data_IF_875290780575
#
_entry.id   IF_875290780575
#
_cell.length_a   1.000
_cell.length_b   1.000
_cell.length_c   1.000
_cell.angle_alpha   90.00
_cell.angle_beta   90.00
_cell.angle_gamma   90.00
#
_symmetry.space_group_name_H-M   'P 1'
#
loop_
_entity.id
_entity.type
_entity.pdbx_description
1 polymer ?
#
# COMPACT_ATOMS: atom_id res chain seq x y z
N UNK A 1 -25.37 21.09 -10.92
CA UNK A 1 -25.81 21.67 -9.55
C UNK A 1 -25.18 21.07 -8.48
N UNK A 2 -24.12 21.22 -7.77
CA UNK A 2 -23.30 20.40 -6.98
C UNK A 2 -23.31 19.67 -6.12
N UNK A 3 -23.05 18.50 -5.64
CA UNK A 3 -23.20 17.37 -4.90
C UNK A 3 -23.68 18.47 -3.06
N UNK A 4 -22.99 19.48 -3.07
CA UNK A 4 -23.32 20.38 -1.86
C UNK A 4 -24.72 20.60 -1.54
N UNK A 5 -25.51 20.81 -2.64
CA UNK A 5 -27.11 20.75 -2.48
C UNK A 5 -27.99 19.48 -1.79
N UNK A 6 -27.36 18.56 -2.55
CA UNK A 6 -27.72 17.59 -1.46
C UNK A 6 -27.91 17.06 -0.06
N UNK A 7 -26.64 17.66 -0.08
CA UNK A 7 -25.99 17.36 1.98
C UNK A 7 -26.97 18.09 2.09
N UNK A 8 -26.85 19.38 1.94
CA UNK A 8 -28.00 20.53 2.58
C UNK A 8 -29.27 20.45 2.41
N UNK A 9 -29.72 19.73 1.92
CA UNK A 9 -30.46 19.37 1.63
C UNK A 9 -31.67 18.00 2.22
N UNK A 10 -30.52 16.97 3.01
CA UNK A 10 -30.70 16.03 3.64
C UNK A 10 -29.90 15.74 5.45
N UNK A 11 -29.65 17.16 5.90
CA UNK A 11 -28.88 18.01 7.07
C UNK A 11 -29.45 19.45 7.45
N UNK A 12 -31.23 19.80 7.78
CA UNK A 12 -31.43 21.07 7.58
C UNK A 12 -31.33 21.38 8.28
N UNK A 13 -30.51 20.97 9.84
CA UNK A 13 -29.64 21.97 10.99
C UNK A 13 -28.42 22.12 10.83
N UNK A 14 -28.18 22.01 9.34
CA UNK A 14 -26.84 22.81 9.39
C UNK A 14 -26.63 24.13 8.58
N UNK A 15 -28.19 24.02 8.09
CA UNK A 15 -28.57 25.71 7.60
C UNK A 15 -29.36 26.56 8.97
N UNK A 16 -29.07 26.20 9.92
CA UNK A 16 -29.76 27.09 10.47
C UNK A 16 -28.51 28.39 11.14
N UNK A 17 -28.55 29.32 10.21
CA UNK A 17 -27.31 30.27 10.51
C UNK A 17 -28.18 31.47 10.79
N UNK A 18 -28.36 31.37 12.13
CA UNK A 18 -28.67 32.39 12.96
C UNK A 18 -28.03 33.11 12.90
N UNK A 19 -26.22 33.08 12.40
CA UNK A 19 -25.16 34.01 12.09
C UNK A 19 -24.32 33.24 11.77
N UNK A 20 -23.82 33.91 10.34
CA UNK A 20 -22.46 33.51 9.65
C UNK A 20 -21.02 34.23 10.70
N UNK A 21 -20.71 33.36 11.20
CA UNK A 21 -19.14 33.25 12.04
C UNK A 21 -18.27 34.48 10.97
N UNK A 22 -17.78 35.64 11.21
CA UNK A 22 -16.39 36.31 10.80
C UNK A 22 -15.04 34.78 10.57
N UNK A 23 -14.87 35.24 9.79
CA UNK A 23 -13.63 34.65 8.96
C UNK A 23 -12.48 33.82 10.25
N UNK A 24 -12.34 34.67 11.75
CA UNK A 24 -11.42 34.77 12.92
C UNK A 24 -12.18 32.88 13.51
N UNK A 25 -13.78 33.13 13.64
CA UNK A 25 -14.78 32.66 14.49
C UNK A 25 -14.69 31.36 13.95
N UNK A 26 -14.91 31.26 12.13
CA UNK A 26 -14.99 30.05 11.90
C UNK A 26 -13.72 29.21 12.12
N UNK A 27 -12.26 29.68 11.87
CA UNK A 27 -11.39 29.14 11.99
C UNK A 27 -11.41 27.96 13.63
N UNK A 28 -11.92 29.03 14.71
CA UNK A 28 -12.23 28.81 15.80
C UNK A 28 -13.15 27.70 15.95
N UNK A 29 -14.64 27.73 15.59
CA UNK A 29 -15.73 26.41 15.32
C UNK A 29 -14.78 25.18 14.74
N UNK A 30 -14.26 25.57 13.80
CA UNK A 30 -13.41 24.34 13.20
C UNK A 30 -12.44 23.41 13.60
N UNK A 31 -12.03 24.26 14.73
CA UNK A 31 -10.84 23.43 15.71
C UNK A 31 -11.65 23.00 16.34
N UNK A 32 -12.67 23.12 17.14
CA UNK A 32 -13.47 23.04 17.89
C UNK A 32 -14.14 21.43 17.69
N UNK A 33 -14.67 21.62 16.68
CA UNK A 33 -15.41 20.74 16.27
C UNK A 33 -15.17 19.36 15.69
N UNK A 34 -12.66 19.80 15.24
CA UNK A 34 -12.52 18.82 14.93
C UNK A 34 -11.79 18.14 15.49
N UNK A 35 -11.50 19.34 16.99
CA UNK A 35 -10.89 18.71 18.39
C UNK A 35 -11.05 17.26 18.66
N UNK A 36 -12.42 16.87 19.21
CA UNK A 36 -12.32 15.37 19.59
C UNK A 36 -11.93 14.09 18.46
N UNK A 37 -12.14 14.58 17.32
CA UNK A 37 -11.91 13.27 16.29
C UNK A 37 -10.10 13.26 16.40
N UNK A 38 -9.14 15.10 16.66
CA UNK A 38 -8.06 14.83 16.47
C UNK A 38 -7.78 14.65 17.38
N UNK A 39 -8.10 14.32 18.71
CA UNK A 39 -7.84 14.01 20.24
C UNK A 39 -7.61 12.45 20.17
N UNK A 40 -8.73 11.74 19.67
CA UNK A 40 -8.48 10.22 19.63
C UNK A 40 -7.92 9.81 18.61
N UNK A 41 -7.45 10.19 17.57
CA UNK A 41 -6.43 10.18 16.72
C UNK A 41 -5.44 10.29 16.58
N UNK A 42 -4.46 11.19 17.68
CA UNK A 42 -3.48 11.23 19.02
C UNK A 42 -3.29 10.18 19.53
N UNK A 43 -4.19 9.91 20.70
CA UNK A 43 -4.43 8.81 21.37
C UNK A 43 -3.94 7.42 20.21
N UNK A 44 -4.70 7.15 19.34
CA UNK A 44 -4.27 5.90 18.40
C UNK A 44 -2.61 6.04 18.23
N UNK A 45 -2.29 7.09 17.65
CA UNK A 45 -0.97 7.11 17.44
C UNK A 45 0.04 7.40 18.11
N UNK A 46 -0.24 7.17 19.68
CA UNK A 46 0.64 6.90 20.94
C UNK A 46 0.62 5.73 21.17
N UNK A 47 -0.47 4.93 21.06
CA UNK A 47 -1.02 3.56 21.41
C UNK A 47 0.04 3.14 20.42
N UNK A 48 -0.19 3.17 19.10
CA UNK A 48 0.79 2.08 17.98
C UNK A 48 2.09 2.32 18.32
N UNK A 49 2.52 4.08 18.21
CA UNK A 49 4.19 3.94 18.53
C UNK A 49 4.32 3.22 20.22
N UNK A 50 3.92 3.18 20.78
CA UNK A 50 4.29 2.19 22.04
C UNK A 50 4.14 0.90 21.90
N UNK A 51 3.07 0.45 21.03
CA UNK A 51 3.19 -0.90 20.56
C UNK A 51 4.66 -1.24 19.82
N UNK A 52 5.08 -0.53 18.55
CA UNK A 52 6.08 -0.62 17.81
C UNK A 52 7.86 -0.08 18.55
N UNK A 53 7.84 0.41 19.17
CA UNK A 53 8.81 0.92 20.15
C UNK A 53 10.04 -0.06 20.02
N UNK A 54 9.66 -1.14 20.58
CA UNK A 54 10.85 -2.23 20.80
C UNK A 54 10.89 -3.33 19.62
N UNK A 55 9.87 -3.37 18.74
CA UNK A 55 10.29 -3.99 17.61
C UNK A 55 11.58 -3.93 16.55
N UNK A 56 12.13 -4.98 15.99
CA UNK A 56 12.94 -4.44 14.52
C UNK A 56 12.32 -4.27 13.57
N UNK A 57 12.35 -2.98 13.41
CA UNK A 57 11.91 -2.31 11.86
C UNK A 57 12.28 -3.49 10.58
N UNK A 58 13.51 -3.78 10.82
CA UNK A 58 13.89 -4.85 9.76
C UNK A 58 13.28 -6.20 9.31
N UNK A 59 12.51 -6.66 10.77
CA UNK A 59 11.96 -8.00 11.30
C UNK A 59 10.94 -7.70 10.53
N UNK A 60 10.27 -7.47 9.43
CA UNK A 60 9.16 -7.20 8.62
C UNK A 60 8.05 -8.19 8.97
N UNK A 61 8.66 -9.93 8.34
CA UNK A 61 7.87 -10.96 8.16
C UNK A 61 7.75 -11.63 10.02
N UNK A 62 8.56 -10.86 10.82
CA UNK A 62 8.18 -11.30 11.88
C UNK A 62 6.99 -10.61 13.11
N UNK A 63 6.59 -9.79 11.92
CA UNK A 63 6.40 -8.89 13.17
C UNK A 63 4.70 -8.21 12.01
N UNK A 64 4.74 -8.35 10.81
CA UNK A 64 3.55 -7.91 9.80
C UNK A 64 2.19 -8.41 10.24
N UNK A 65 1.65 -9.73 10.67
CA UNK A 65 0.45 -9.86 11.03
C UNK A 65 -0.09 -9.77 11.90
N UNK A 66 1.17 -9.69 13.84
CA UNK A 66 0.66 -8.90 14.49
C UNK A 66 0.30 -7.35 14.40
N UNK A 67 1.35 -6.66 13.65
CA UNK A 67 1.02 -5.13 13.49
C UNK A 67 -0.51 -4.77 12.83
N UNK A 68 -0.47 -5.88 11.72
CA UNK A 68 -2.02 -5.63 11.10
C UNK A 68 -3.34 -6.03 11.70
N UNK A 69 -3.19 -6.96 12.46
CA UNK A 69 -4.52 -7.40 13.55
C UNK A 69 -4.25 -6.14 14.66
N UNK A 70 -3.69 -5.39 15.41
CA UNK A 70 -3.42 -4.55 15.76
C UNK A 70 -4.07 -3.32 15.39
N UNK A 71 -4.00 -2.75 14.08
CA UNK A 71 -4.11 -2.02 13.19
C UNK A 71 -6.14 -2.05 13.02
N UNK A 72 -6.48 -3.22 12.59
CA UNK A 72 -7.64 -3.73 12.44
C UNK A 72 -8.81 -3.63 13.97
N UNK A 73 -7.51 -4.28 14.77
CA UNK A 73 -8.44 -3.39 16.19
C UNK A 73 -8.75 -1.65 16.26
N UNK A 74 -7.55 -1.26 16.40
CA UNK A 74 -7.62 -0.51 15.96
C UNK A 74 -8.70 0.73 15.65
N UNK A 75 -9.03 -0.07 14.01
CA UNK A 75 -10.19 0.51 13.62
C UNK A 75 -11.99 0.46 13.94
N UNK A 76 -11.53 -1.13 14.77
CA UNK A 76 -12.74 -0.95 15.47
C UNK A 76 -13.05 -0.13 17.18
N UNK A 77 -12.33 -0.29 17.40
CA UNK A 77 -11.88 0.63 19.04
C UNK A 77 -12.13 2.05 18.93
N UNK A 78 -11.57 3.05 18.05
CA UNK A 78 -11.63 4.17 17.93
C UNK A 78 -12.72 4.51 16.82
N UNK A 79 -13.40 3.74 16.51
CA UNK A 79 -14.55 3.81 14.86
C UNK A 79 -14.02 4.59 14.04
N UNK A 80 -12.80 4.06 13.41
CA UNK A 80 -12.15 5.10 12.29
C UNK A 80 -12.65 5.03 11.15
N UNK A 81 -12.95 5.78 10.30
CA UNK A 81 -13.21 6.43 9.29
C UNK A 81 -12.19 6.68 8.31
N UNK A 82 -12.76 6.12 6.63
CA UNK A 82 -11.67 6.93 5.45
C UNK A 82 -11.12 8.13 5.84
N UNK A 83 -12.01 9.08 6.49
CA UNK A 83 -11.72 10.42 6.45
C UNK A 83 -10.35 10.85 7.81
N UNK A 84 -10.85 9.41 8.79
CA UNK A 84 -9.66 9.82 9.74
C UNK A 84 -8.91 9.13 9.60
N UNK A 85 -8.57 8.20 8.31
CA UNK A 85 -7.80 7.43 7.91
C UNK A 85 -6.25 8.44 7.27
N UNK A 86 -7.12 9.42 6.44
CA UNK A 86 -6.58 10.33 5.71
C UNK A 86 -5.65 11.82 6.66
N UNK A 87 -6.55 11.85 7.32
CA UNK A 87 -6.23 13.11 8.71
C UNK A 87 -4.82 12.45 9.00
N UNK A 88 -5.09 11.20 9.85
CA UNK A 88 -3.92 10.30 10.63
C UNK A 88 -3.21 10.52 9.73
N UNK A 89 -2.93 9.70 9.00
CA UNK A 89 -1.53 9.42 8.11
C UNK A 89 -0.87 10.62 7.27
N UNK A 90 -1.52 11.88 7.08
CA UNK A 90 -1.07 12.87 6.38
C UNK A 90 -0.36 14.24 8.04
N UNK A 91 -1.38 14.10 8.39
CA UNK A 91 -0.77 15.26 9.85
C UNK A 91 -0.31 14.66 11.46
N UNK A 92 -1.16 13.58 11.70
CA UNK A 92 -0.86 12.96 13.29
C UNK A 92 0.39 12.30 12.98
N UNK A 93 0.31 10.83 12.57
CA UNK A 93 0.65 9.97 12.65
C UNK A 93 2.63 10.56 12.22
N UNK A 94 3.14 10.98 11.25
CA UNK A 94 4.38 11.46 10.91
C UNK A 94 4.90 12.34 12.18
N UNK A 95 4.27 13.06 13.00
CA UNK A 95 4.54 13.45 14.09
C UNK A 95 5.22 12.52 15.35
N UNK A 96 4.71 11.21 15.29
CA UNK A 96 5.16 9.72 16.24
C UNK A 96 5.95 8.61 15.41
N UNK A 97 6.23 8.61 14.44
CA UNK A 97 6.85 7.63 13.74
C UNK A 97 6.70 8.14 12.27
N UNK A 98 8.31 7.63 12.03
CA UNK A 98 8.94 8.48 10.88
C UNK A 98 8.71 7.35 9.25
N UNK A 99 7.96 6.20 9.52
CA UNK A 99 8.50 5.17 9.15
C UNK A 99 8.21 3.76 9.31
N UNK A 100 9.24 2.87 8.89
CA UNK A 100 9.05 1.45 9.43
C UNK A 100 8.00 0.47 9.02
N UNK A 101 7.88 -0.26 10.26
CA UNK A 101 6.60 -0.99 10.17
C UNK A 101 5.38 -0.66 9.89
N UNK A 102 4.94 0.47 9.66
CA UNK A 102 3.56 1.27 9.52
C UNK A 102 2.94 0.80 8.40
N UNK A 103 3.35 0.31 7.67
CA UNK A 103 2.65 0.19 6.26
C UNK A 103 1.31 -0.75 6.68
N UNK A 104 2.01 -1.93 7.53
CA UNK A 104 1.63 -3.07 8.04
C UNK A 104 0.16 -2.72 9.01
N UNK A 105 0.63 -1.59 9.62
CA UNK A 105 -0.79 -1.10 11.12
C UNK A 105 -1.75 -0.59 9.72
N UNK A 106 -1.84 0.66 8.62
CA UNK A 106 -2.25 1.29 7.83
C UNK A 106 -3.02 0.29 7.21
N UNK A 107 -2.31 -0.60 6.54
CA UNK A 107 -2.98 -1.47 6.00
C UNK A 107 -4.01 -2.57 7.30
N UNK A 108 -3.89 -2.67 8.40
CA UNK A 108 -4.77 -3.58 9.12
C UNK A 108 -5.78 -2.36 9.82
N UNK A 109 -5.49 -0.75 9.70
CA UNK A 109 -7.08 0.09 9.92
C UNK A 109 -7.88 0.71 8.36
N UNK A 110 -7.13 -0.05 7.59
CA UNK A 110 -7.74 0.50 6.16
C UNK A 110 -9.28 -1.17 5.97
N UNK A 111 -8.47 -1.92 6.40
CA UNK A 111 -9.06 -3.15 5.70
C UNK A 111 -10.37 -3.15 6.44
N UNK A 112 -11.28 -3.33 7.51
CA UNK A 112 -12.30 -2.86 7.40
C UNK A 112 -13.13 -1.87 6.53
N UNK A 113 -12.57 -1.11 6.09
CA UNK A 113 -13.32 -0.06 5.46
C UNK A 113 -13.20 -0.29 4.16
N UNK A 114 -12.73 -0.93 3.49
CA UNK A 114 -12.58 -0.73 2.20
C UNK A 114 -13.34 -1.77 1.51
N UNK A 115 -14.24 -1.38 0.66
CA UNK A 115 -15.24 -1.50 -0.50
C UNK A 115 -14.79 -1.45 -1.89
N UNK A 116 -15.65 -2.34 -3.11
CA UNK A 116 -15.25 -1.79 -4.37
C UNK A 116 -15.26 -0.96 -4.91
N UNK A 117 -15.71 0.30 -4.44
CA UNK A 117 -16.23 1.36 -4.98
C UNK A 117 -15.05 2.66 -4.22
N UNK A 118 -14.35 1.72 -3.15
CA UNK A 118 -13.92 2.73 -2.83
C UNK A 118 -12.13 3.23 -3.03
N UNK A 119 -11.52 4.02 -3.31
CA UNK A 119 -10.54 4.62 -3.44
C UNK A 119 -9.92 5.73 -2.40
N UNK A 120 -8.91 4.92 -2.08
CA UNK A 120 -7.79 5.81 -1.09
C UNK A 120 -6.77 6.39 -1.76
N UNK A 121 -6.02 7.48 -1.34
CA UNK A 121 -5.03 8.07 -1.88
C UNK A 121 -4.04 8.87 -0.70
N UNK A 122 -2.98 7.70 -0.71
CA UNK A 122 -2.29 7.77 0.22
C UNK A 122 -0.61 8.74 -0.55
N UNK A 123 -0.14 10.13 0.05
CA UNK A 123 0.99 10.78 0.05
C UNK A 123 2.42 10.15 1.13
N UNK A 124 2.85 10.22 1.37
CA UNK A 124 4.36 9.04 1.69
C UNK A 124 5.48 10.78 2.06
N UNK A 125 5.32 11.62 1.36
CA UNK A 125 6.25 12.75 1.54
C UNK A 125 6.45 13.34 3.46
N UNK A 126 5.19 13.01 3.99
CA UNK A 126 5.10 13.08 5.79
C UNK A 126 6.52 12.52 6.37
N UNK A 127 6.75 11.18 5.35
CA UNK A 127 7.49 10.04 6.31
C UNK A 127 8.73 10.39 6.07
N UNK A 128 9.97 10.31 6.63
CA UNK A 128 11.66 10.19 6.41
C UNK A 128 11.81 9.42 6.05
N UNK A 129 11.37 8.17 6.33
CA UNK A 129 11.62 6.85 6.04
C UNK A 129 11.20 5.61 5.39
N UNK A 130 11.90 4.43 5.17
CA UNK A 130 10.97 3.65 4.00
C UNK A 130 9.72 2.95 4.78
N UNK A 131 8.39 3.03 4.19
CA UNK A 131 7.29 2.07 4.97
C UNK A 131 7.15 0.89 4.08
N UNK A 132 7.00 -0.05 5.31
CA UNK A 132 6.82 -1.68 5.19
C UNK A 132 5.34 -2.24 5.28
N UNK A 133 4.63 -3.29 4.12
CA UNK A 133 4.12 -3.35 4.61
C UNK A 133 2.61 -3.05 4.46
N UNK A 134 2.44 -2.17 3.33
CA UNK A 134 1.34 -1.00 2.73
C UNK A 134 0.71 -2.25 1.73
N UNK A 135 -0.21 -2.26 2.19
CA UNK A 135 -1.47 -3.26 1.34
C UNK A 135 -1.26 -4.65 1.57
N UNK A 136 -0.39 -4.64 2.64
CA UNK A 136 -0.49 -6.26 3.51
C UNK A 136 -2.32 -6.76 3.13
N UNK A 137 -2.80 -8.10 2.98
CA UNK A 137 -3.70 -8.49 2.49
C UNK A 137 -4.68 -7.77 2.24
N UNK A 138 -4.79 -6.89 1.25
CA UNK A 138 -5.29 -6.01 0.24
C UNK A 138 -6.39 -7.01 -0.33
N UNK A 139 -7.59 -6.56 0.12
CA UNK A 139 -8.71 -7.50 -0.95
C UNK A 139 -9.98 -6.98 -1.50
N UNK A 140 -10.07 -5.79 -1.01
CA UNK A 140 -10.74 -4.87 -2.17
C UNK A 140 -10.61 -3.37 -1.94
N UNK A 141 -10.70 -2.42 -3.18
CA UNK A 141 -10.65 -1.05 -3.29
C UNK A 141 -9.13 -0.88 -3.86
N UNK A 142 -9.02 0.32 -4.34
CA UNK A 142 -7.93 0.74 -5.37
C UNK A 142 -7.48 1.93 -3.88
N UNK A 143 -6.04 1.35 -3.97
CA UNK A 143 -4.87 2.26 -3.08
C UNK A 143 -4.20 3.02 -4.19
N UNK A 144 -4.13 4.11 -4.14
CA UNK A 144 -2.58 5.13 -4.77
C UNK A 144 -2.23 5.71 -3.55
N UNK A 145 -0.77 5.20 -3.88
CA UNK A 145 0.63 5.99 -3.48
C UNK A 145 0.89 6.83 -4.42
N UNK A 146 1.53 8.52 -3.43
CA UNK A 146 2.74 8.83 -3.79
C UNK A 146 3.57 8.79 -2.97
N UNK A 147 5.14 8.67 -4.05
CA UNK A 147 5.91 8.81 -3.41
C UNK A 147 7.11 7.32 -3.40
N UNK A 148 8.12 6.87 -3.30
CA UNK A 148 8.69 5.73 -3.02
C UNK A 148 9.10 5.13 -1.66
N UNK A 149 9.93 4.31 -2.05
CA UNK A 149 10.37 3.76 -0.61
C UNK A 149 9.75 2.76 0.19
N UNK A 150 9.08 2.11 -0.52
CA UNK A 150 8.37 1.09 -0.21
C UNK A 150 8.61 -0.23 0.23
N UNK A 151 8.90 -1.15 1.25
CA UNK A 151 8.82 -2.53 1.37
C UNK A 151 7.77 -3.44 1.51
N UNK A 152 7.91 -4.66 0.94
CA UNK A 152 7.11 -5.56 1.35
C UNK A 152 5.55 -5.59 0.82
N UNK A 153 5.47 -4.39 -0.11
CA UNK A 153 4.25 -3.53 -0.60
C UNK A 153 2.93 -5.08 -0.84
N UNK A 154 1.91 -4.62 -0.83
CA UNK A 154 1.31 -5.87 -1.39
C UNK A 154 1.12 -7.35 -0.72
N UNK A 155 2.04 -7.67 0.17
CA UNK A 155 2.36 -9.25 0.85
C UNK A 155 0.92 -9.64 0.94
N UNK A 156 0.32 -11.05 0.39
CA UNK A 156 -0.68 -11.40 0.85
C UNK A 156 -1.63 -10.97 0.10
N UNK A 157 -1.74 -10.33 -0.60
CA UNK A 157 -2.96 -9.36 -1.48
C UNK A 157 -3.46 -10.46 -2.40
N UNK A 158 -5.04 -10.38 -2.08
CA UNK A 158 -5.47 -11.21 -2.90
C UNK A 158 -6.70 -10.78 -3.26
N UNK A 159 -6.94 -9.84 -3.43
CA UNK A 159 -7.49 -8.92 -4.79
C UNK A 159 -7.38 -7.35 -4.45
N UNK A 160 -8.27 -6.01 -5.56
CA UNK A 160 -8.07 -5.19 -5.21
C UNK A 160 -6.58 -4.20 -6.14
N UNK A 161 -6.77 -3.03 -6.24
CA UNK A 161 -5.79 -2.38 -6.68
C UNK A 161 -4.62 -1.95 -5.94
N UNK A 162 -3.60 -1.87 -6.16
CA UNK A 162 -2.49 -1.39 -5.72
C UNK A 162 -1.99 -0.30 -6.82
N UNK A 163 -1.86 1.22 -6.83
CA UNK A 163 -0.84 2.07 -7.84
C UNK A 163 -0.26 2.54 -7.25
N UNK A 164 1.36 2.46 -7.58
CA UNK A 164 2.51 3.39 -6.90
C UNK A 164 2.87 4.56 -7.59
N UNK A 165 2.92 5.49 -7.30
CA UNK A 165 3.86 6.44 -8.15
C UNK A 165 5.00 6.93 -7.72
N UNK A 166 6.17 5.94 -8.05
CA UNK A 166 7.65 6.16 -7.36
C UNK A 166 8.29 4.54 -6.96
N UNK A 167 9.39 4.32 -6.79
CA UNK A 167 10.03 3.21 -6.73
C UNK A 167 9.39 2.91 -5.10
N UNK A 168 9.52 1.24 -5.67
CA UNK A 168 9.00 0.31 -4.32
C UNK A 168 10.55 -0.86 -4.44
N UNK A 169 10.95 -1.00 -3.12
CA UNK A 169 12.13 -1.95 -2.56
C UNK A 169 11.90 -3.51 -2.80
N UNK A 170 12.03 -4.06 -1.63
CA UNK A 170 12.02 -5.33 -2.35
C UNK A 170 11.26 -6.20 -1.55
N UNK A 171 10.72 -7.39 -1.95
CA UNK A 171 9.60 -8.58 -1.80
C UNK A 171 7.96 -7.56 -2.43
N UNK A 172 7.88 -7.08 -3.23
CA UNK A 172 6.76 -6.54 -3.85
C UNK A 172 6.12 -8.05 -4.18
N UNK A 173 4.43 -8.16 -3.76
CA UNK A 173 4.04 -9.05 -3.85
C UNK A 173 4.34 -10.16 -3.63
N UNK A 174 4.80 -10.58 -2.33
CA UNK A 174 5.34 -11.45 -1.95
C UNK A 174 4.20 -12.52 -1.14
N UNK A 175 4.06 -13.68 -2.00
CA UNK A 175 2.64 -14.38 -1.66
C UNK A 175 1.61 -13.97 -2.15
N UNK A 176 1.42 -12.80 -3.10
CA UNK A 176 0.20 -12.05 -3.77
C UNK A 176 -0.49 -13.35 -4.45
N UNK A 177 -1.91 -13.64 -3.74
CA UNK A 177 -3.00 -14.62 -4.34
C UNK A 177 -3.97 -14.29 -5.29
N UNK A 178 -4.10 -12.76 -5.33
CA UNK A 178 -4.50 -12.14 -6.84
C UNK A 178 -4.81 -10.41 -6.46
N UNK A 179 -5.58 -9.73 -7.47
CA UNK A 179 -5.68 -8.32 -7.80
C UNK A 179 -4.37 -8.00 -8.58
N UNK A 180 -3.97 -6.65 -8.52
CA UNK A 180 -3.32 -6.07 -9.48
C UNK A 180 -2.18 -4.82 -8.85
N UNK A 181 -1.35 -4.85 -8.68
CA UNK A 181 0.00 -3.95 -8.61
C UNK A 181 0.69 -3.12 -9.64
N UNK A 182 0.42 -2.22 -10.03
CA UNK A 182 1.27 -0.92 -11.15
C UNK A 182 2.12 -0.20 -10.12
N UNK A 183 3.31 -0.29 -10.65
CA UNK A 183 4.20 0.51 -10.25
C UNK A 183 4.91 1.20 -11.11
N UNK A 184 4.78 2.73 -10.97
CA UNK A 184 5.63 3.69 -12.06
C UNK A 184 6.95 3.76 -12.02
N UNK A 185 7.46 2.87 -11.30
CA UNK A 185 9.08 3.39 -11.08
C UNK A 185 9.77 2.34 -11.20
N UNK A 186 10.73 2.19 -10.27
CA UNK A 186 11.60 0.99 -10.37
C UNK A 186 11.08 -0.45 -9.28
N UNK A 187 11.06 -1.53 -9.32
CA UNK A 187 10.55 -2.68 -8.23
C UNK A 187 12.37 -3.40 -7.90
N UNK A 188 11.70 -3.57 -6.50
CA UNK A 188 13.17 -3.97 -5.82
C UNK A 188 13.58 -5.42 -5.86
N UNK A 189 14.39 -6.32 -5.65
CA UNK A 189 14.61 -7.66 -5.84
C UNK A 189 13.76 -8.30 -4.87
N UNK A 190 13.32 -9.95 -5.09
CA UNK A 190 12.33 -10.93 -4.77
C UNK A 190 10.85 -10.44 -4.91
N UNK A 191 10.76 -9.29 -6.18
CA UNK A 191 9.79 -9.34 -6.30
C UNK A 191 8.80 -10.75 -7.39
N UNK A 192 7.12 -10.81 -6.28
CA UNK A 192 6.45 -11.59 -6.70
C UNK A 192 7.19 -12.73 -6.17
N UNK A 193 7.71 -12.93 -5.07
CA UNK A 193 8.71 -14.47 -4.42
C UNK A 193 7.38 -15.47 -3.80
N UNK A 194 6.82 -16.39 -3.91
CA UNK A 194 5.84 -17.11 -4.02
C UNK A 194 4.86 -16.66 -4.38
N UNK A 195 4.49 -16.14 -5.42
CA UNK A 195 3.70 -15.37 -5.83
C UNK A 195 2.84 -16.54 -6.43
N UNK A 196 1.82 -16.82 -5.83
CA UNK A 196 0.56 -17.77 -6.43
C UNK A 196 -0.71 -17.14 -7.74
N UNK A 197 -1.30 -15.98 -7.61
CA UNK A 197 -1.87 -15.75 -8.85
C UNK A 197 -1.96 -14.00 -8.55
N UNK A 198 -2.49 -13.62 -9.39
CA UNK A 198 -2.39 -12.08 -9.68
C UNK A 198 -1.81 -11.16 -10.25
N UNK A 199 -1.49 -9.67 -11.11
CA UNK A 199 -1.04 -9.51 -11.93
C UNK A 199 0.41 -8.31 -11.59
N UNK A 200 1.45 -8.20 -11.49
CA UNK A 200 2.41 -7.09 -11.02
C UNK A 200 2.80 -6.35 -12.40
N UNK A 201 2.61 -5.63 -12.23
CA UNK A 201 3.24 -4.41 -13.40
C UNK A 201 4.30 -3.30 -13.19
N UNK A 202 5.29 -3.41 -13.46
CA UNK A 202 6.83 -2.40 -13.23
C UNK A 202 6.95 -1.56 -14.68
N UNK A 203 6.73 -0.62 -14.62
CA UNK A 203 7.18 0.33 -15.51
C UNK A 203 8.70 0.78 -15.89
N UNK A 204 9.50 0.85 -14.52
CA UNK A 204 10.71 0.73 -14.84
C UNK A 204 11.50 -0.84 -14.87
N UNK A 205 12.76 -0.51 -13.49
CA UNK A 205 13.29 -1.97 -13.68
C UNK A 205 12.97 -2.81 -12.48
N UNK A 206 13.35 -3.93 -12.19
CA UNK A 206 13.08 -4.56 -11.32
C UNK A 206 14.75 -5.33 -11.06
N UNK A 207 15.17 -5.65 -9.70
CA UNK A 207 16.52 -5.73 -9.49
C UNK A 207 16.38 -7.24 -9.02
N UNK A 208 17.25 -7.98 -7.77
CA UNK A 208 16.86 -9.59 -8.69
C UNK A 208 16.38 -10.88 -8.21
N UNK A 209 16.16 -11.21 -8.37
CA UNK A 209 15.87 -12.93 -7.81
C UNK A 209 13.86 -12.29 -8.07
N UNK A 210 13.60 -12.13 -9.63
CA UNK A 210 12.13 -11.44 -9.73
C UNK A 210 11.65 -13.17 -9.85
N UNK A 211 10.57 -13.17 -9.45
CA UNK A 211 9.72 -14.52 -9.38
C UNK A 211 10.12 -15.77 -8.99
N UNK A 212 11.05 -15.50 -7.83
CA UNK A 212 11.45 -16.50 -6.75
C UNK A 212 10.46 -17.44 -6.30
N UNK A 213 10.50 -18.84 -6.87
CA UNK A 213 9.13 -19.55 -6.53
C UNK A 213 7.88 -19.05 -6.44
N UNK A 214 7.74 -18.51 -7.57
CA UNK A 214 6.42 -18.10 -8.11
C UNK A 214 6.02 -19.28 -8.41
N UNK A 215 4.03 -19.69 -8.49
CA UNK A 215 3.52 -20.73 -8.42
C UNK A 215 2.66 -20.05 -9.75
N UNK A 216 1.91 -19.20 -10.00
CA UNK A 216 1.13 -18.48 -10.80
C UNK A 216 0.91 -16.90 -10.44
N UNK A 217 0.09 -16.89 -11.62
CA UNK A 217 -0.06 -14.98 -11.82
C UNK A 217 1.23 -14.82 -12.82
N UNK A 218 1.29 -13.56 -13.26
CA UNK A 218 1.52 -12.65 -14.34
C UNK A 218 2.43 -11.05 -13.62
N UNK A 219 3.63 -11.25 -14.02
CA UNK A 219 4.74 -9.95 -14.01
C UNK A 219 4.82 -9.59 -15.05
N UNK A 220 5.04 -8.11 -15.43
CA UNK A 220 5.33 -7.60 -16.63
C UNK A 220 6.53 -6.43 -15.91
N UNK A 221 7.54 -6.31 -16.42
CA UNK A 221 8.47 -5.31 -16.26
C UNK A 221 9.31 -5.10 -17.59
N UNK A 222 8.68 -3.28 -17.43
CA UNK A 222 9.11 -2.09 -18.83
C UNK A 222 10.78 -1.85 -19.32
N UNK A 223 11.28 -1.83 -17.96
CA UNK A 223 12.71 -1.93 -18.18
C UNK A 223 13.60 -3.63 -18.15
N UNK A 224 14.88 -3.46 -17.28
CA UNK A 224 15.78 -4.49 -16.78
C UNK A 224 15.85 -5.20 -16.30
N UNK A 225 16.06 -6.44 -15.82
CA UNK A 225 16.08 -7.29 -14.47
C UNK A 225 17.23 -7.59 -14.47
N UNK A 226 17.44 -7.67 -13.26
CA UNK A 226 18.65 -8.81 -12.26
C UNK A 226 19.16 -9.57 -12.90
N UNK A 227 19.66 -10.60 -12.19
CA UNK A 227 20.44 -12.04 -11.54
C UNK A 227 19.17 -12.87 -10.89
N UNK A 228 19.63 -14.18 -11.36
CA UNK A 228 18.54 -14.97 -10.85
C UNK A 228 17.49 -14.91 -11.40
N UNK A 229 16.51 -14.06 -12.33
CA UNK A 229 15.69 -14.35 -12.71
C UNK A 229 14.84 -15.96 -12.55
N UNK A 230 13.51 -15.98 -11.81
CA UNK A 230 12.94 -17.07 -11.89
C UNK A 230 13.20 -18.29 -10.94
N UNK A 231 14.19 -17.87 -9.89
CA UNK A 231 14.84 -18.88 -8.83
C UNK A 231 13.94 -20.09 -7.88
N UNK A 232 13.65 -21.23 -8.35
CA UNK A 232 13.08 -22.01 -8.32
C UNK A 232 11.60 -21.86 -8.83
N UNK A 233 11.45 -21.22 -9.49
CA UNK A 233 9.61 -21.07 -10.28
C UNK A 233 8.97 -22.46 -10.68
N UNK A 234 8.02 -22.26 -10.21
CA UNK A 234 7.23 -23.53 -10.80
C UNK A 234 6.07 -23.35 -11.62
N UNK A 235 5.73 -21.75 -11.65
CA UNK A 235 4.80 -21.97 -12.37
C UNK A 235 4.47 -20.38 -12.74
N UNK A 236 2.96 -19.76 -13.54
CA UNK A 236 3.12 -18.17 -14.05
C UNK A 236 3.66 -18.08 -15.51
N UNK A 237 3.62 -16.90 -15.51
CA UNK A 237 4.50 -16.06 -16.90
C UNK A 237 5.06 -14.68 -16.41
N UNK A 238 6.36 -14.38 -16.41
CA UNK A 238 6.84 -13.45 -16.54
C UNK A 238 7.18 -12.89 -17.87
N UNK A 239 7.28 -11.65 -18.14
CA UNK A 239 7.10 -10.76 -19.55
C UNK A 239 7.96 -9.26 -19.06
N UNK A 240 9.55 -9.42 -20.21
CA UNK A 240 10.41 -8.29 -19.84
C UNK A 240 10.54 -7.93 -20.82
N UNK A 241 10.70 -6.51 -21.23
CA UNK A 241 10.67 -5.68 -22.39
C UNK A 241 12.46 -5.51 -22.22
N UNK A 242 12.92 -5.04 -21.38
CA UNK A 242 14.19 -4.64 -20.84
C UNK A 242 15.18 -5.91 -21.20
N UNK A 243 16.42 -5.74 -20.68
CA UNK A 243 17.45 -6.82 -20.54
C UNK A 243 17.49 -7.87 -19.27
N UNK A 244 18.00 -8.97 -19.30
CA UNK A 244 18.20 -9.79 -18.29
C UNK A 244 19.82 -10.02 -18.11
N UNK A 245 19.92 -10.35 -16.62
CA UNK A 245 21.34 -10.48 -16.62
C UNK A 245 21.65 -11.97 -16.26
N UNK A 246 20.74 -12.55 -16.12
CA UNK A 246 20.92 -13.86 -15.95
C UNK A 246 19.48 -14.35 -15.22
N UNK A 247 19.24 -15.74 -16.08
CA UNK A 247 18.54 -16.49 -15.76
C UNK A 247 18.77 -17.91 -14.93
N UNK A 248 18.65 -18.33 -14.47
CA UNK A 248 18.55 -19.61 -13.21
C UNK A 248 18.24 -20.84 -14.11
N UNK A 249 19.20 -21.74 -13.65
CA UNK A 249 19.05 -23.21 -14.22
C UNK A 249 17.67 -23.75 -13.55
N UNK A 250 17.39 -23.76 -12.16
CA UNK A 250 16.61 -23.90 -11.16
C UNK A 250 15.30 -24.06 -11.48
N UNK A 251 14.61 -23.56 -12.42
CA UNK A 251 13.04 -23.33 -13.05
C UNK A 251 12.66 -24.79 -12.74
N UNK A 252 11.65 -25.24 -12.57
CA UNK A 252 10.17 -26.32 -12.66
C UNK A 252 9.64 -26.36 -13.16
N UNK A 253 8.72 -25.15 -13.62
CA UNK A 253 7.75 -24.59 -14.51
C UNK A 253 7.67 -23.17 -14.51
N UNK A 254 6.57 -22.55 -15.15
CA UNK A 254 6.07 -21.27 -15.72
C UNK A 254 6.68 -20.98 -17.15
N UNK A 255 6.50 -19.60 -17.37
CA UNK A 255 6.88 -18.94 -18.56
C UNK A 255 7.52 -17.88 -18.62
N UNK A 256 8.64 -17.69 -18.69
CA UNK A 256 9.72 -16.47 -19.23
C UNK A 256 9.21 -15.80 -20.79
N UNK A 257 8.81 -14.66 -20.96
CA UNK A 257 9.03 -13.86 -22.07
C UNK A 257 10.36 -12.69 -22.18
N UNK A 258 10.94 -12.56 -23.21
CA UNK A 258 11.65 -11.52 -23.49
C UNK A 258 10.99 -10.96 -24.88
N UNK A 259 11.06 -9.33 -24.67
CA UNK A 259 10.88 -8.54 -25.89
C UNK A 259 12.05 -8.59 -26.88
N UNK A 260 12.10 -8.81 -28.18
CA UNK A 260 13.01 -8.95 -28.98
C UNK A 260 12.57 -8.63 -30.53
N UNK A 261 12.19 -7.64 -30.60
CA UNK A 261 11.05 -7.16 -31.98
C UNK A 261 9.62 -8.01 -32.20
N UNK A 262 9.22 -8.80 -31.34
CA UNK A 262 8.75 -9.58 -31.11
C UNK A 262 8.23 -10.66 -29.67
N UNK A 263 7.76 -10.64 -28.89
CA UNK A 263 7.60 -11.48 -27.42
C UNK A 263 8.48 -13.04 -27.60
N UNK A 264 9.29 -13.68 -27.26
CA UNK A 264 9.72 -15.17 -27.55
C UNK A 264 10.20 -15.25 -26.20
N UNK A 265 9.70 -16.67 -25.75
CA UNK A 265 10.01 -17.42 -25.04
C UNK A 265 10.99 -18.29 -24.47
N UNK A 266 11.76 -18.03 -23.51
CA UNK A 266 12.98 -18.04 -23.19
C UNK A 266 13.54 -19.14 -21.82
#
# INVERSE_FOLDING_TARGET
MSQIKRILEKKPEILNLKRIPSQRNRKLFYQQAIKPTYDKLEEMAKEYYNFIKNLRAWEVAKHIEKIFFFGKKCALDYEITLSDILLFFHQILPKYVGGGLLGCFISGLCHPLMKEDTYLHLNLSPYRSTISGMGYRHHKATLVLEGGRLYYLGVEMESGKIEVRGNVGGYLGRWMRGGNILIKGDGGSWVGQGMVDGKIEIEGNAKHTLGMRMQGGEIWVGGDVGFWLGEEMQGGSIWIKGGIKSITSDRYGGEVYQWQNKWTKI
#
